data_IF_641807510416
#
_entry.id   IF_641807510416
#
_cell.length_a   1.000
_cell.length_b   1.000
_cell.length_c   1.000
_cell.angle_alpha   90.00
_cell.angle_beta   90.00
_cell.angle_gamma   90.00
#
_symmetry.space_group_name_H-M   'P 1'
#
loop_
_entity.id
_entity.type
_entity.pdbx_description
1 polymer ?
#
# COMPACT_ATOMS: atom_id res chain seq x y z
N UNK A 1 14.63 1.36 9.90
CA UNK A 1 13.90 -0.31 9.66
C UNK A 1 12.87 -0.17 9.38
N UNK A 2 12.86 -0.72 7.55
CA UNK A 2 11.76 -1.33 7.33
C UNK A 2 11.17 -2.48 7.18
N UNK A 3 10.40 -3.43 7.95
CA UNK A 3 9.61 -4.60 7.78
C UNK A 3 8.75 -4.51 6.66
N UNK A 4 8.55 -5.97 5.73
CA UNK A 4 7.71 -6.23 5.04
C UNK A 4 7.15 -7.84 5.13
N UNK A 5 5.64 -7.28 5.58
CA UNK A 5 4.62 -8.72 6.27
C UNK A 5 4.43 -9.44 4.81
N UNK A 6 4.58 -10.95 4.59
CA UNK A 6 3.85 -11.43 3.83
C UNK A 6 3.20 -12.52 4.36
N UNK A 7 2.17 -13.47 3.00
CA UNK A 7 2.07 -14.60 3.53
C UNK A 7 2.92 -15.83 3.03
N UNK A 8 3.80 -15.41 2.36
CA UNK A 8 4.62 -16.53 1.28
C UNK A 8 3.81 -16.86 0.32
N UNK A 9 3.05 -16.34 -0.18
CA UNK A 9 2.61 -16.77 -1.70
C UNK A 9 3.50 -16.53 -2.74
N UNK A 10 3.36 -17.39 -4.10
CA UNK A 10 4.56 -17.57 -4.88
C UNK A 10 4.76 -16.48 -5.75
N UNK A 11 3.16 -15.42 -6.10
CA UNK A 11 4.18 -14.13 -6.19
C UNK A 11 4.96 -13.12 -5.31
N UNK A 12 4.35 -13.65 -3.95
CA UNK A 12 4.80 -12.77 -3.28
C UNK A 12 6.69 -13.39 -2.66
N UNK A 13 6.87 -14.36 -3.11
CA UNK A 13 8.42 -15.36 -3.04
C UNK A 13 8.95 -14.46 -4.16
N UNK A 14 8.04 -14.70 -5.16
CA UNK A 14 8.62 -14.32 -6.63
C UNK A 14 9.24 -12.57 -6.80
N UNK A 15 7.96 -11.75 -6.11
CA UNK A 15 8.79 -10.59 -6.05
C UNK A 15 10.26 -10.31 -5.13
N UNK A 16 9.88 -11.39 -3.82
CA UNK A 16 10.88 -11.02 -2.76
C UNK A 16 12.55 -11.54 -3.57
N UNK A 17 11.86 -12.46 -4.70
CA UNK A 17 13.75 -12.85 -5.63
C UNK A 17 13.68 -11.59 -6.74
N UNK A 18 13.17 -10.68 -6.68
CA UNK A 18 13.74 -9.27 -7.73
C UNK A 18 14.67 -8.63 -6.99
N UNK A 19 16.33 -8.59 -7.64
CA UNK A 19 16.97 -8.04 -6.82
C UNK A 19 16.95 -6.23 -6.76
N UNK A 20 16.39 -5.66 -7.61
CA UNK A 20 15.73 -4.37 -7.82
C UNK A 20 15.07 -3.70 -6.81
N UNK A 21 14.24 -4.46 -6.36
CA UNK A 21 13.73 -4.21 -4.54
C UNK A 21 14.01 -4.56 -3.73
N UNK A 22 15.24 -4.82 -3.12
CA UNK A 22 15.45 -5.38 -1.98
C UNK A 22 15.82 -3.98 -1.19
N UNK A 23 16.42 -3.08 -1.92
CA UNK A 23 16.41 -1.22 -1.01
C UNK A 23 14.82 -1.39 -0.36
N UNK A 24 13.65 -1.88 -0.86
CA UNK A 24 12.77 -1.49 -0.41
C UNK A 24 12.35 -1.68 1.18
N UNK A 25 12.72 -2.87 1.71
CA UNK A 25 13.05 -3.18 3.17
C UNK A 25 13.85 -3.77 3.67
N UNK A 26 14.20 -4.15 4.62
CA UNK A 26 14.99 -4.85 5.70
C UNK A 26 15.02 -6.05 5.89
N UNK A 27 13.44 -5.92 6.21
CA UNK A 27 13.47 -7.75 6.70
C UNK A 27 11.95 -8.20 5.89
N UNK A 28 11.97 -9.57 5.99
CA UNK A 28 10.50 -10.08 5.29
C UNK A 28 10.11 -10.73 6.88
N UNK A 29 8.73 -10.40 7.09
CA UNK A 29 8.06 -10.73 8.16
C UNK A 29 6.96 -11.81 7.97
N UNK A 30 7.19 -13.26 8.09
CA UNK A 30 6.12 -14.20 7.43
C UNK A 30 4.58 -13.57 9.05
N UNK A 31 3.34 -13.58 8.26
CA UNK A 31 2.45 -13.08 9.23
C UNK A 31 2.18 -14.21 10.30
N UNK A 32 2.14 -15.23 9.99
CA UNK A 32 1.81 -16.45 10.61
C UNK A 32 2.86 -16.62 11.88
N UNK A 33 4.06 -15.89 11.80
CA UNK A 33 4.95 -16.11 12.44
C UNK A 33 5.36 -14.60 13.16
N UNK A 34 4.28 -14.08 13.10
CA UNK A 34 4.74 -12.45 13.56
C UNK A 34 5.02 -12.01 15.31
N UNK A 35 4.11 -12.98 15.51
CA UNK A 35 4.54 -13.19 17.45
C UNK A 35 6.39 -12.88 17.75
N UNK A 36 7.07 -13.91 16.63
CA UNK A 36 8.31 -13.60 16.82
C UNK A 36 9.09 -12.76 16.59
N UNK A 37 8.70 -11.27 16.14
CA UNK A 37 9.54 -10.36 15.75
C UNK A 37 9.00 -9.05 16.99
N UNK A 38 9.67 -8.77 17.42
CA UNK A 38 9.83 -7.66 18.04
C UNK A 38 9.91 -6.35 16.89
N UNK A 39 8.68 -5.91 17.13
CA UNK A 39 7.74 -4.47 16.30
C UNK A 39 8.35 -3.21 16.37
N UNK A 40 8.83 -3.43 17.46
CA UNK A 40 9.37 -1.98 18.02
C UNK A 40 10.89 -1.72 17.46
N UNK A 41 11.49 -2.46 16.84
CA UNK A 41 12.85 -2.81 15.83
C UNK A 41 12.57 -1.66 14.56
N UNK A 42 11.27 -1.00 14.18
CA UNK A 42 10.97 -1.42 12.98
C UNK A 42 10.22 0.22 12.86
N UNK A 43 10.94 1.18 12.01
CA UNK A 43 10.13 2.67 12.09
C UNK A 43 8.46 2.26 10.90
N UNK A 44 8.71 1.46 9.85
CA UNK A 44 7.71 1.33 8.80
C UNK A 44 7.66 -0.09 8.67
N UNK A 45 6.26 -0.31 8.82
CA UNK A 45 5.79 -1.86 8.37
C UNK A 45 4.53 -1.68 7.09
N UNK A 46 5.25 -2.63 6.26
CA UNK A 46 4.18 -2.36 4.81
C UNK A 46 3.42 -4.09 5.37
N UNK A 47 2.34 -3.66 4.73
CA UNK A 47 1.56 -5.02 4.71
C UNK A 47 1.49 -5.45 3.41
N UNK A 48 2.13 -6.51 2.51
CA UNK A 48 2.12 -6.65 1.31
C UNK A 48 0.36 -7.16 1.19
N UNK A 49 0.21 -6.95 -0.30
CA UNK A 49 -1.60 -7.17 -0.65
C UNK A 49 -1.33 -8.60 -0.49
N UNK A 50 -2.81 -8.70 -0.20
CA UNK A 50 -3.55 -10.43 -0.53
C UNK A 50 -3.17 -11.53 1.11
N UNK A 51 -3.14 -10.37 2.26
CA UNK A 51 -2.37 -11.05 3.28
C UNK A 51 -3.71 -11.73 3.94
N UNK A 52 -3.41 -12.78 4.26
CA UNK A 52 -4.69 -13.73 5.22
C UNK A 52 -5.13 -12.77 6.37
N UNK A 53 -6.66 -13.08 6.28
CA UNK A 53 -7.67 -11.72 7.04
C UNK A 53 -7.58 -12.27 8.29
N UNK A 54 -8.30 -13.78 8.56
CA UNK A 54 -7.89 -14.08 10.12
C UNK A 54 -6.10 -14.05 10.52
N UNK A 55 -5.23 -13.93 10.02
CA UNK A 55 -4.10 -13.63 10.41
C UNK A 55 -4.08 -11.81 11.12
N UNK A 56 -4.95 -11.13 10.07
CA UNK A 56 -4.44 -9.69 9.96
C UNK A 56 -5.22 -9.32 11.23
N UNK A 57 -6.60 -9.82 11.44
CA UNK A 57 -7.64 -9.82 12.57
C UNK A 57 -6.88 -10.12 13.93
N UNK A 58 -5.95 -11.25 13.66
CA UNK A 58 -5.38 -11.86 14.70
C UNK A 58 -4.27 -11.02 15.21
N UNK A 59 -3.46 -9.90 14.44
CA UNK A 59 -2.53 -9.19 15.06
C UNK A 59 -2.82 -7.41 15.16
N UNK A 60 -4.00 -7.55 14.69
CA UNK A 60 -4.96 -6.10 14.47
C UNK A 60 -4.56 -4.73 16.14
N UNK A 61 -4.18 -5.46 16.88
CA UNK A 61 -3.99 -4.81 18.31
C UNK A 61 -2.67 -4.33 18.16
N UNK A 62 -1.68 -5.17 17.41
CA UNK A 62 -0.04 -5.32 17.93
C UNK A 62 0.19 -4.12 16.55
N UNK A 63 -0.73 -3.95 15.69
CA UNK A 63 -0.62 -2.74 14.13
C UNK A 63 -0.96 -1.58 14.73
N UNK A 64 -2.27 -1.70 15.87
CA UNK A 64 -2.75 -0.33 16.58
C UNK A 64 -1.71 -0.01 17.07
N UNK A 65 -1.35 -0.60 17.80
CA UNK A 65 0.07 -0.22 18.74
C UNK A 65 1.32 -0.08 18.51
N UNK A 66 1.71 -0.48 17.14
CA UNK A 66 2.67 0.14 16.48
C UNK A 66 2.61 1.45 15.98
N UNK A 67 1.40 1.55 15.26
CA UNK A 67 1.29 3.39 14.68
C UNK A 67 1.30 3.97 15.85
N UNK A 68 -0.07 3.38 16.68
CA UNK A 68 0.36 4.40 17.63
C UNK A 68 1.53 4.97 18.74
N UNK A 69 2.64 3.93 18.43
CA UNK A 69 4.00 4.37 19.09
C UNK A 69 4.41 5.66 17.87
N UNK A 70 4.04 6.22 17.12
CA UNK A 70 4.40 7.17 16.12
C UNK A 70 5.20 6.78 14.87
N UNK A 71 4.63 5.58 14.71
CA UNK A 71 5.47 4.67 13.40
C UNK A 71 4.73 4.59 12.36
N UNK A 72 5.00 4.23 11.10
CA UNK A 72 4.41 4.19 9.82
C UNK A 72 4.12 3.11 9.55
N UNK A 73 2.32 2.45 9.17
CA UNK A 73 1.82 1.40 8.58
C UNK A 73 1.66 1.78 7.28
N UNK A 74 1.83 1.01 6.21
CA UNK A 74 1.82 0.99 4.89
C UNK A 74 0.81 -0.17 4.63
N UNK A 75 -0.28 -0.04 4.13
CA UNK A 75 -1.40 -1.05 3.11
C UNK A 75 -1.62 -0.91 2.11
N UNK A 76 -1.32 -2.00 1.47
CA UNK A 76 -1.17 -2.04 -0.16
C UNK A 76 -2.07 -3.31 -0.45
N UNK A 77 -2.81 -2.73 -1.55
CA UNK A 77 -3.93 -3.62 -1.98
C UNK A 77 -5.61 -3.50 -1.84
N UNK A 78 -6.08 -4.79 -1.49
CA UNK A 78 -7.47 -4.41 -1.21
C UNK A 78 -7.59 -4.85 0.61
N UNK A 79 -8.87 -3.75 1.05
CA UNK A 79 -8.81 -4.40 2.70
C UNK A 79 -10.29 -4.88 3.10
N UNK A 80 -10.57 -6.10 2.35
CA UNK A 80 -11.57 -6.58 2.67
C UNK A 80 -12.18 -6.50 4.48
N UNK A 81 -13.31 -6.78 4.56
CA UNK A 81 -14.20 -6.92 5.79
C UNK A 81 -13.20 -5.81 6.63
N UNK A 82 -12.92 -4.59 5.99
CA UNK A 82 -12.48 -3.53 6.85
C UNK A 82 -12.03 -4.34 8.43
N UNK A 83 -10.84 -4.85 8.25
CA UNK A 83 -9.97 -5.39 9.22
C UNK A 83 -9.33 -4.56 10.17
N UNK A 84 -9.02 -3.44 9.60
CA UNK A 84 -8.16 -2.08 10.25
C UNK A 84 -9.39 -1.08 10.82
N UNK A 85 -9.27 -0.89 11.98
CA UNK A 85 -10.27 0.64 11.96
C UNK A 85 -9.63 2.02 11.12
N UNK A 86 -10.62 2.87 10.92
CA UNK A 86 -10.41 3.81 10.13
C UNK A 86 -10.52 3.43 8.35
N UNK A 87 -10.21 2.48 8.20
CA UNK A 87 -10.19 1.97 7.17
C UNK A 87 -11.71 1.04 6.66
N UNK A 88 -12.41 1.97 5.65
CA UNK A 88 -13.48 1.56 5.21
C UNK A 88 -13.57 1.65 3.08
N UNK A 89 -13.40 0.24 3.55
CA UNK A 89 -13.33 0.01 1.81
C UNK A 89 -14.94 -0.51 0.86
N UNK A 90 -14.86 0.19 -0.29
CA UNK A 90 -15.38 0.13 -0.95
C UNK A 90 -15.61 -0.90 -2.28
N UNK A 91 -15.92 -1.84 -2.50
CA UNK A 91 -16.11 -2.48 -3.60
C UNK A 91 -16.08 -1.92 -5.21
N UNK A 92 -15.54 -1.80 -5.89
CA UNK A 92 -15.48 -1.47 -7.33
C UNK A 92 -15.98 -2.39 -8.74
N UNK A 93 -16.72 -2.10 -9.13
CA UNK A 93 -17.05 -2.58 -10.35
C UNK A 93 -15.67 -1.97 -11.68
N UNK A 94 -14.58 -2.93 -11.91
CA UNK A 94 -13.54 -1.97 -12.69
C UNK A 94 -13.30 -2.89 -13.86
N UNK A 95 -13.59 -2.12 -15.03
CA UNK A 95 -13.29 -2.41 -16.24
C UNK A 95 -11.42 -3.38 -16.45
N UNK A 96 -11.04 -4.33 -15.98
CA UNK A 96 -9.92 -4.61 -16.54
C UNK A 96 -9.56 -4.57 -17.84
N UNK A 97 -10.46 -4.52 -18.76
CA UNK A 97 -9.55 -4.12 -20.10
C UNK A 97 -9.89 -2.71 -21.04
N UNK A 98 -9.88 -1.75 -19.75
CA UNK A 98 -10.09 -0.57 -20.21
C UNK A 98 -8.62 0.14 -21.58
N UNK A 99 -7.89 -0.54 -21.56
CA UNK A 99 -7.03 -0.30 -22.17
C UNK A 99 -7.05 -1.05 -23.75
N UNK A 100 -8.06 -1.55 -24.08
CA UNK A 100 -8.41 -2.32 -25.67
C UNK A 100 -9.69 -1.37 -26.16
N UNK A 101 -9.97 -0.31 -25.35
CA UNK A 101 -10.80 -0.08 -25.65
C UNK A 101 -10.41 1.56 -26.24
N UNK A 102 -10.87 1.98 -27.56
CA UNK A 102 -10.58 3.21 -28.16
C UNK A 102 -11.23 4.46 -27.51
N UNK A 103 -9.82 5.07 -27.14
CA UNK A 103 -9.87 5.89 -26.18
C UNK A 103 -10.49 5.77 -24.56
N UNK A 104 -10.17 4.57 -24.27
CA UNK A 104 -10.23 4.35 -22.71
C UNK A 104 -8.92 4.42 -21.57
N UNK A 105 -9.70 5.27 -20.82
CA UNK A 105 -8.81 5.49 -19.44
C UNK A 105 -9.16 4.91 -18.41
N UNK A 106 -8.87 4.87 -17.26
CA UNK A 106 -9.03 4.92 -16.03
C UNK A 106 -9.29 6.44 -15.45
N UNK A 107 -10.28 7.32 -15.27
CA UNK A 107 -10.75 8.03 -14.53
C UNK A 107 -10.18 8.11 -12.95
N UNK A 108 -8.46 8.71 -13.30
CA UNK A 108 -8.01 8.92 -11.79
C UNK A 108 -7.64 10.20 -11.51
N UNK A 109 -7.37 10.75 -10.80
CA UNK A 109 -7.03 12.07 -10.46
C UNK A 109 -5.90 12.22 -9.49
N UNK A 110 -4.83 12.56 -9.70
CA UNK A 110 -3.91 13.18 -8.62
C UNK A 110 -4.79 14.24 -7.38
N UNK A 111 -4.71 14.03 -6.54
CA UNK A 111 -4.74 15.32 -5.13
C UNK A 111 -3.69 15.52 -4.37
N UNK A 112 -3.86 16.60 -3.76
CA UNK A 112 -2.48 17.27 -2.71
C UNK A 112 -1.51 16.99 -3.62
N UNK A 113 -1.10 17.40 -5.12
CA UNK A 113 0.40 17.46 -6.15
C UNK A 113 1.81 18.24 -5.03
N UNK A 114 1.81 18.59 -3.86
CA UNK A 114 2.90 18.70 -3.36
C UNK A 114 2.99 17.81 -2.04
N UNK A 115 2.08 16.80 -2.14
CA UNK A 115 3.14 15.98 -1.38
C UNK A 115 4.20 15.27 -1.67
N UNK A 116 5.32 15.00 -0.59
CA UNK A 116 6.73 14.27 -1.34
C UNK A 116 6.73 13.34 -2.20
N UNK A 117 5.61 12.09 -2.32
CA UNK A 117 5.62 11.07 -2.79
C UNK A 117 5.56 11.67 -4.91
N UNK A 118 5.36 12.76 -4.62
CA UNK A 118 5.16 12.87 -6.29
C UNK A 118 6.57 13.32 -6.99
N UNK A 119 7.13 13.71 -5.91
CA UNK A 119 8.41 13.75 -6.25
C UNK A 119 9.15 12.32 -7.00
N UNK A 120 8.63 11.17 -6.80
CA UNK A 120 9.06 10.02 -7.49
C UNK A 120 8.29 9.27 -8.41
N UNK A 121 6.69 9.66 -8.04
CA UNK A 121 5.81 8.86 -8.61
C UNK A 121 4.66 9.68 -9.49
N UNK A 122 4.85 9.54 -10.58
CA UNK A 122 3.73 10.33 -12.01
C UNK A 122 2.67 9.22 -11.79
N UNK A 123 1.51 10.32 -11.95
CA UNK A 123 -0.11 9.46 -12.28
C UNK A 123 0.01 8.65 -12.90
N UNK A 124 0.80 8.33 -14.22
CA UNK A 124 0.64 7.52 -14.97
C UNK A 124 1.72 6.11 -14.71
N UNK A 125 2.15 5.97 -13.69
CA UNK A 125 2.55 5.05 -12.46
C UNK A 125 1.67 4.13 -11.72
N UNK A 126 1.14 5.04 -11.56
CA UNK A 126 -0.62 4.70 -10.69
C UNK A 126 -2.09 3.93 -11.52
N UNK A 127 -1.85 4.16 -12.66
CA UNK A 127 -3.24 3.80 -13.46
C UNK A 127 -2.87 2.19 -13.94
N UNK A 128 -3.51 1.31 -13.14
CA UNK A 128 -3.83 0.18 -13.56
C UNK A 128 -5.14 -0.31 -12.59
N UNK A 129 -5.55 -1.11 -12.71
CA UNK A 129 -6.77 -1.83 -12.56
C UNK A 129 -6.78 -1.68 -10.39
N UNK A 130 -8.02 -1.03 -10.34
CA UNK A 130 -8.20 -0.81 -8.86
C UNK A 130 -9.40 -2.58 -8.05
N UNK A 131 -9.50 -2.93 -7.64
CA UNK A 131 -10.63 -3.79 -7.02
C UNK A 131 -11.86 -3.06 -6.38
N UNK A 132 -10.95 -1.68 -5.97
CA UNK A 132 -11.68 -1.02 -4.76
C UNK A 132 -11.62 0.14 -4.52
N UNK A 133 -12.07 0.92 -3.56
CA UNK A 133 -11.46 2.13 -3.06
C UNK A 133 -11.97 2.32 -1.57
N UNK A 134 -11.32 3.56 -1.46
CA UNK A 134 -11.52 3.92 0.37
C UNK A 134 -12.70 5.01 0.26
N UNK A 135 -13.52 5.03 1.16
CA UNK A 135 -14.13 6.43 2.14
C UNK A 135 -12.97 6.50 3.05
N UNK A 136 -12.15 7.28 2.66
CA UNK A 136 -11.07 8.06 3.73
C UNK A 136 -11.16 8.90 4.77
N UNK A 137 -10.91 8.88 6.10
CA UNK A 137 -10.87 9.10 7.21
C UNK A 137 -11.18 10.78 6.80
N UNK A 138 -11.97 11.75 7.88
CA UNK A 138 -11.88 13.11 7.69
C UNK A 138 -10.58 13.70 8.54
N UNK A 139 -9.81 14.44 7.48
CA UNK A 139 -8.82 15.08 7.81
C UNK A 139 -7.39 14.52 7.06
N UNK A 140 -7.94 12.69 6.64
CA UNK A 140 -6.70 12.08 5.91
C UNK A 140 -6.32 12.74 4.31
N UNK A 141 -5.01 12.93 4.17
CA UNK A 141 -4.74 13.34 2.69
C UNK A 141 -4.99 12.43 1.57
N UNK A 142 -5.93 12.50 0.55
CA UNK A 142 -5.88 11.66 -0.49
C UNK A 142 -4.70 12.35 -1.61
N UNK A 143 -3.97 10.93 -2.31
CA UNK A 143 -3.34 11.56 -2.97
C UNK A 143 -3.33 11.18 -4.52
N UNK A 144 -4.81 9.93 -4.62
CA UNK A 144 -4.78 9.17 -5.76
C UNK A 144 -6.90 9.36 -5.85
N UNK A 145 -7.53 10.02 -6.28
CA UNK A 145 -8.92 9.80 -6.60
C UNK A 145 -9.72 9.25 -8.13
N UNK A 146 -10.91 9.22 -7.20
CA UNK A 146 -11.82 8.41 -8.55
C UNK A 146 -12.80 9.45 -8.65
N UNK A 147 -13.36 9.59 -9.96
CA UNK A 147 -14.69 10.89 -10.03
C UNK A 147 -15.74 11.03 -9.24
N UNK A 148 -15.38 9.87 -8.37
CA UNK A 148 -17.07 9.87 -7.54
C UNK A 148 -16.12 10.64 -5.67
N UNK A 149 -15.22 11.22 -5.40
CA UNK A 149 -14.40 11.73 -4.40
C UNK A 149 -14.33 10.15 -3.56
N UNK A 150 -14.11 9.23 -4.32
CA UNK A 150 -13.07 8.22 -3.07
C UNK A 150 -12.04 8.08 -3.63
N UNK A 151 -11.42 7.95 -2.34
CA UNK A 151 -9.84 6.99 -2.38
C UNK A 151 -9.64 6.04 -3.13
N UNK A 152 -8.26 6.11 -3.91
CA UNK A 152 -7.47 4.85 -4.47
C UNK A 152 -5.93 4.66 -3.23
N UNK A 153 -5.47 6.32 -2.93
CA UNK A 153 -4.58 6.03 -2.23
C UNK A 153 -4.22 7.18 -1.28
N UNK A 154 -4.48 6.91 0.11
CA UNK A 154 -4.19 8.30 1.13
C UNK A 154 -3.14 7.70 1.97
N UNK A 155 -3.01 9.08 2.76
CA UNK A 155 -1.96 9.25 4.29
C UNK A 155 -2.96 9.60 5.02
N UNK A 156 -3.19 9.11 6.29
CA UNK A 156 -3.86 9.57 7.54
C UNK A 156 -2.90 9.49 8.85
N UNK A 157 -2.38 11.15 9.10
CA UNK A 157 -1.36 11.02 10.12
C UNK A 157 -2.50 12.40 11.04
N UNK A 158 -3.90 11.97 11.22
CA UNK A 158 -4.72 12.12 11.99
C UNK A 158 -5.19 11.34 12.92
N UNK A 159 -5.50 10.26 12.25
CA UNK A 159 -6.31 9.14 13.03
C UNK A 159 -5.69 8.62 14.22
N UNK A 160 -4.20 8.78 14.11
CA UNK A 160 -3.59 8.07 14.49
C UNK A 160 -1.96 8.77 15.58
N UNK A 161 -1.51 8.28 16.30
CA UNK A 161 -0.12 9.01 16.52
C UNK A 161 1.26 8.87 15.51
N UNK A 162 0.98 8.10 14.86
CA UNK A 162 2.39 7.94 13.85
C UNK A 162 1.14 8.20 12.35
N UNK A 163 1.85 7.33 11.23
CA UNK A 163 1.35 7.54 9.98
C UNK A 163 0.61 6.01 9.42
N UNK A 164 -0.34 6.24 9.03
CA UNK A 164 -1.24 5.22 8.34
C UNK A 164 -1.06 5.35 6.44
N UNK A 165 -0.38 5.11 5.80
CA UNK A 165 -0.50 5.08 4.27
C UNK A 165 -1.34 3.59 3.38
N UNK A 166 -2.27 3.73 3.06
CA UNK A 166 -3.58 2.92 2.32
C UNK A 166 -3.67 3.22 1.03
N UNK A 167 -3.06 2.09 0.51
CA UNK A 167 -3.58 2.32 -1.33
C UNK A 167 -4.27 0.49 -1.82
N UNK A 168 -5.47 1.10 -2.24
CA UNK A 168 -5.76 -0.38 -3.44
C UNK A 168 -5.00 -0.69 -4.25
N UNK A 169 -3.88 -0.09 -4.92
CA UNK A 169 -2.76 -0.43 -5.50
C UNK A 169 -1.79 -1.77 -5.16
N UNK A 170 -1.73 -2.63 -5.88
CA UNK A 170 -1.35 -4.07 -5.92
C UNK A 170 0.31 -4.46 -6.44
N UNK A 171 1.45 -3.45 -6.35
CA UNK A 171 2.50 -3.43 -7.00
C UNK A 171 3.10 -4.93 -6.93
N UNK A 172 3.28 -5.69 -5.38
CA UNK A 172 4.24 -6.69 -5.67
C UNK A 172 3.06 -7.82 -6.32
N UNK A 173 1.84 -7.59 -6.09
CA UNK A 173 1.28 -9.04 -7.11
C UNK A 173 1.84 -8.68 -8.32
N UNK A 174 1.66 -7.61 -9.16
CA UNK A 174 1.71 -7.57 -10.75
C UNK A 174 3.09 -7.65 -11.10
N UNK A 175 4.52 -7.09 -10.15
CA UNK A 175 5.40 -7.40 -10.36
C UNK A 175 5.63 -9.10 -10.62
N UNK A 176 5.16 -9.87 -9.13
CA UNK A 176 5.70 -10.64 -8.94
C UNK A 176 5.12 -11.78 -9.87
N UNK A 177 4.00 -11.46 -10.49
CA UNK A 177 3.16 -12.15 -11.83
C UNK A 177 3.93 -11.99 -12.95
N UNK A 178 4.59 -10.96 -13.00
CA UNK A 178 5.14 -10.28 -14.41
C UNK A 178 4.31 -9.87 -15.29
N UNK A 179 3.13 -8.75 -14.98
CA UNK A 179 2.35 -8.17 -15.98
C UNK A 179 2.10 -7.20 -15.05
N UNK A 180 1.77 -5.92 -15.71
CA UNK A 180 1.67 -4.23 -15.59
C UNK A 180 3.19 -4.00 -15.61
N UNK A 181 4.15 -3.32 -16.35
CA UNK A 181 4.93 -2.64 -16.37
C UNK A 181 5.08 -1.72 -15.33
N UNK A 182 4.02 -0.60 -15.12
CA UNK A 182 3.79 0.55 -14.42
C UNK A 182 3.86 0.43 -12.50
N UNK A 183 3.79 -1.04 -12.58
CA UNK A 183 3.81 -1.54 -11.10
C UNK A 183 4.86 -0.85 -10.51
N UNK A 184 6.69 -1.64 -11.40
CA UNK A 184 7.76 -1.08 -11.31
C UNK A 184 7.96 -0.19 -10.85
N UNK A 185 8.10 1.12 -11.62
CA UNK A 185 7.88 2.28 -11.36
C UNK A 185 7.69 3.21 -9.69
N UNK A 186 6.17 2.55 -10.05
CA UNK A 186 5.48 3.13 -8.82
C UNK A 186 5.90 2.57 -7.84
N UNK A 187 6.61 1.05 -7.42
CA UNK A 187 7.03 0.73 -6.28
C UNK A 187 8.38 1.22 -6.00
N UNK A 188 9.15 1.40 -7.36
CA UNK A 188 10.48 2.55 -6.86
C UNK A 188 10.06 3.81 -6.32
N UNK A 189 9.11 4.58 -6.97
CA UNK A 189 8.74 5.84 -6.19
C UNK A 189 8.59 5.76 -4.90
N UNK A 190 8.06 4.72 -4.42
CA UNK A 190 7.40 4.35 -3.07
C UNK A 190 8.63 4.29 -2.29
N UNK A 191 9.65 3.26 -3.18
CA UNK A 191 10.75 3.14 -1.94
C UNK A 191 11.92 4.20 -1.85
N UNK A 192 11.98 5.19 -2.93
CA UNK A 192 12.59 6.44 -2.86
C UNK A 192 12.08 7.57 -1.83
N UNK A 193 10.46 7.49 -1.82
CA UNK A 193 10.36 8.02 -0.46
C UNK A 193 10.64 8.06 0.43
N UNK A 194 9.92 6.19 1.12
CA UNK A 194 10.26 5.88 2.48
C UNK A 194 11.71 6.36 2.73
N UNK A 195 12.73 6.16 1.91
CA UNK A 195 14.04 5.55 2.24
C UNK A 195 14.58 7.32 2.28
N UNK A 196 14.10 8.43 1.90
CA UNK A 196 14.60 9.90 1.72
C UNK A 196 13.91 10.25 3.59
N UNK A 197 12.63 9.86 3.49
CA UNK A 197 12.50 10.37 5.11
C UNK A 197 12.79 9.37 5.81
N UNK A 198 13.58 8.80 5.60
CA UNK A 198 14.47 7.75 7.22
C UNK A 198 15.32 8.32 6.98
N UNK A 199 16.25 9.40 6.38
CA UNK A 199 17.23 10.11 6.05
C UNK A 199 17.36 10.90 6.74
N UNK A 200 16.11 11.79 7.20
CA UNK A 200 16.08 13.38 7.39
C UNK A 200 16.03 12.84 9.06
#
# INVERSE_FOLDING_TARGET
MIGIVTNGLPFQNRFFAEEEFKYLYDDILHIRELHRYDLANYDTLILSCRLDIPHLKRYQSQFLSFIESGKRLIIFGEVLDNWFPTIDWVDSEVNFSWWVQDGGDLPMEEQNKTHPLFKYVALRDMKWHYHGSFLAPDGAQSLLDIPDGRSLFYVDNVSFNGELVVTTLDPMFHIGLGFIDQSRPFLHGIAKWLREEEGQ
#
